data_IF_077654926774
#
_entry.id   IF_077654926774
#
_cell.length_a   1.000
_cell.length_b   1.000
_cell.length_c   1.000
_cell.angle_alpha   90.00
_cell.angle_beta   90.00
_cell.angle_gamma   90.00
#
_symmetry.space_group_name_H-M   'P 1'
#
loop_
_entity.id
_entity.type
_entity.pdbx_description
1 polymer ?
#
# COMPACT_ATOMS: atom_id res chain seq x y z
N UNK A 1 -15.89 -3.45 -56.24
CA UNK A 1 -14.43 -3.75 -55.52
C UNK A 1 -14.50 -2.96 -54.46
N UNK A 2 -14.81 -3.70 -53.25
CA UNK A 2 -14.96 -3.28 -51.90
C UNK A 2 -13.47 -3.31 -50.97
N UNK A 3 -12.92 -2.08 -51.12
CA UNK A 3 -11.61 -2.36 -50.74
C UNK A 3 -11.53 -1.99 -49.30
N UNK A 4 -11.41 -3.30 -48.62
CA UNK A 4 -11.18 -3.25 -46.83
C UNK A 4 -9.80 -3.13 -46.37
N UNK A 5 -9.68 -1.78 -45.49
CA UNK A 5 -8.50 -1.66 -44.91
C UNK A 5 -8.24 -2.73 -43.82
N UNK A 6 -6.92 -3.05 -43.98
CA UNK A 6 -6.75 -4.33 -42.66
C UNK A 6 -6.29 -3.48 -41.56
N UNK A 7 -7.44 -3.80 -40.25
CA UNK A 7 -7.46 -3.87 -38.74
C UNK A 7 -6.22 -4.03 -38.45
N UNK A 8 -5.31 -3.12 -38.04
CA UNK A 8 -4.13 -3.22 -37.75
C UNK A 8 -4.22 -4.43 -35.74
N UNK A 9 -4.83 -5.51 -35.88
CA UNK A 9 -4.53 -6.22 -34.55
C UNK A 9 -3.29 -6.33 -34.23
N UNK A 10 -2.29 -5.38 -33.65
CA UNK A 10 -1.14 -5.48 -33.52
C UNK A 10 -0.86 -4.55 -31.93
N UNK A 11 -2.00 -5.00 -30.96
CA UNK A 11 -1.75 -4.42 -29.63
C UNK A 11 -1.27 -5.61 -29.14
N UNK A 12 -0.03 -4.81 -29.05
CA UNK A 12 1.38 -5.79 -28.26
C UNK A 12 1.38 -6.65 -27.08
N UNK A 13 0.78 -7.68 -27.03
CA UNK A 13 0.72 -8.50 -26.19
C UNK A 13 1.44 -8.42 -24.78
N UNK A 14 2.54 -7.88 -25.29
CA UNK A 14 3.66 -7.88 -24.29
C UNK A 14 3.81 -6.34 -22.95
N UNK A 15 3.06 -5.36 -23.90
CA UNK A 15 2.74 -4.70 -23.24
C UNK A 15 1.57 -4.81 -22.30
N UNK A 16 0.62 -4.92 -22.82
CA UNK A 16 -0.39 -5.57 -21.88
C UNK A 16 -0.06 -6.60 -20.80
N UNK A 17 0.86 -7.58 -21.10
CA UNK A 17 1.35 -8.70 -20.19
C UNK A 17 2.49 -7.77 -18.94
N UNK A 18 3.27 -7.23 -19.62
CA UNK A 18 4.15 -6.20 -18.95
C UNK A 18 3.20 -5.13 -17.68
N UNK A 19 2.10 -4.70 -18.14
CA UNK A 19 1.33 -4.01 -16.98
C UNK A 19 0.60 -4.82 -16.37
N UNK A 20 0.03 -5.71 -16.55
CA UNK A 20 -0.11 -6.72 -15.34
C UNK A 20 0.21 -7.79 -14.48
N UNK A 21 1.59 -7.53 -14.82
CA UNK A 21 2.61 -7.67 -13.95
C UNK A 21 3.32 -6.60 -13.18
N UNK A 22 3.14 -5.44 -13.32
CA UNK A 22 3.27 -4.27 -13.04
C UNK A 22 2.28 -4.36 -11.73
N UNK A 23 0.65 -4.55 -11.96
CA UNK A 23 -0.06 -4.12 -10.99
C UNK A 23 -0.18 -5.31 -9.39
N UNK A 24 1.05 -6.49 -10.18
CA UNK A 24 0.95 -7.65 -9.32
C UNK A 24 1.95 -8.02 -8.58
N UNK A 25 2.64 -6.82 -8.58
CA UNK A 25 3.62 -6.62 -7.68
C UNK A 25 3.61 -6.77 -6.16
N UNK A 26 3.54 -7.75 -5.76
CA UNK A 26 3.91 -8.23 -4.39
C UNK A 26 4.76 -7.51 -3.65
N UNK A 27 4.50 -6.65 -1.98
CA UNK A 27 6.12 -6.71 -1.40
C UNK A 27 7.18 -7.78 -1.14
N UNK A 28 6.78 -8.89 -1.20
CA UNK A 28 7.89 -9.31 -0.96
C UNK A 28 9.27 -9.43 -2.47
N UNK A 29 8.51 -9.70 -3.74
CA UNK A 29 9.17 -9.35 -4.92
C UNK A 29 9.77 -7.76 -4.68
N UNK A 30 9.21 -6.96 -4.54
CA UNK A 30 9.85 -5.75 -4.44
C UNK A 30 11.70 -5.75 -3.04
N UNK A 31 10.91 -5.91 -1.92
CA UNK A 31 11.67 -6.52 -1.16
C UNK A 31 13.15 -7.20 -1.36
N UNK A 32 12.85 -8.04 -2.10
CA UNK A 32 14.23 -9.24 -2.63
C UNK A 32 15.31 -8.33 -3.26
N UNK A 33 14.83 -7.07 -3.69
CA UNK A 33 15.19 -6.42 -4.97
C UNK A 33 16.03 -5.38 -4.27
N UNK A 34 15.34 -4.65 -3.11
CA UNK A 34 15.56 -3.38 -2.89
C UNK A 34 16.50 -3.34 -1.93
N UNK A 35 17.97 -2.50 -2.29
CA UNK A 35 19.64 -2.85 -1.80
C UNK A 35 19.67 -2.11 -0.50
N UNK A 36 19.24 -0.80 -0.32
CA UNK A 36 19.30 -0.14 0.95
C UNK A 36 18.96 -1.31 2.37
N UNK A 37 19.70 -1.58 3.05
CA UNK A 37 19.33 -2.27 4.08
C UNK A 37 18.09 -1.47 5.02
N UNK A 38 18.74 -0.20 5.12
CA UNK A 38 17.84 0.62 6.28
C UNK A 38 16.53 0.92 5.34
N UNK A 39 16.48 1.22 4.28
CA UNK A 39 15.22 1.50 3.80
C UNK A 39 14.23 0.38 3.49
N UNK A 40 14.85 -1.05 3.45
CA UNK A 40 14.07 -1.82 4.05
C UNK A 40 13.49 -2.56 4.96
N UNK A 41 14.24 -2.58 5.87
CA UNK A 41 14.14 -1.90 7.32
C UNK A 41 12.47 -0.86 8.04
N UNK A 42 12.51 -0.01 7.36
CA UNK A 42 11.57 0.42 7.73
C UNK A 42 10.60 0.35 6.89
N UNK A 43 10.23 -0.31 5.94
CA UNK A 43 9.19 -0.80 4.72
C UNK A 43 8.55 -1.83 5.54
N UNK A 44 9.25 -3.26 6.07
CA UNK A 44 9.02 -3.94 6.66
C UNK A 44 8.45 -3.81 8.12
N UNK A 45 9.03 -3.05 8.62
CA UNK A 45 8.04 -1.98 9.75
C UNK A 45 6.76 -1.44 9.35
N UNK A 46 6.89 -1.23 8.24
CA UNK A 46 5.49 -0.41 7.69
C UNK A 46 4.37 -2.08 7.84
N UNK A 47 4.68 -2.70 6.47
CA UNK A 47 3.87 -3.79 6.31
C UNK A 47 3.76 -5.04 7.43
N UNK A 48 4.61 -4.59 8.23
CA UNK A 48 4.41 -5.61 10.18
C UNK A 48 3.46 -5.01 10.30
N UNK A 49 3.19 -3.49 10.48
CA UNK A 49 2.53 -2.59 11.55
C UNK A 49 0.41 -3.59 11.51
N UNK A 50 0.43 -3.80 12.94
CA UNK A 50 -1.36 -4.33 12.81
C UNK A 50 -2.27 -3.48 12.17
N UNK A 51 -2.38 -2.18 12.00
CA UNK A 51 -3.05 -0.99 11.86
C UNK A 51 -2.78 -0.92 9.96
N UNK A 52 -1.65 -1.33 9.72
CA UNK A 52 -1.60 -1.08 8.41
C UNK A 52 -2.01 -2.41 7.76
N UNK A 53 -2.03 -3.59 8.17
CA UNK A 53 -2.47 -4.76 7.74
C UNK A 53 -4.41 -4.61 7.72
N UNK A 54 -4.64 -3.77 8.82
CA UNK A 54 -5.65 -3.68 8.88
C UNK A 54 -6.55 -2.46 7.72
N UNK A 55 -5.52 -1.70 7.33
CA UNK A 55 -5.68 -0.98 6.30
C UNK A 55 -6.04 -1.11 4.68
N UNK A 56 -4.89 -2.32 4.57
CA UNK A 56 -4.72 -2.87 3.69
C UNK A 56 -6.33 -4.03 3.26
N UNK A 57 -6.13 -4.77 4.43
CA UNK A 57 -7.72 -5.36 4.36
C UNK A 57 -9.36 -4.86 4.14
N UNK A 58 -9.11 -3.44 4.30
CA UNK A 58 -10.30 -2.75 4.45
C UNK A 58 -10.11 -1.97 3.26
N UNK A 59 -9.40 -1.69 2.37
CA UNK A 59 -9.20 -1.34 1.12
C UNK A 59 -9.06 -2.51 -0.05
N UNK A 60 -8.74 -3.36 0.14
CA UNK A 60 -8.73 -4.86 -0.42
C UNK A 60 -10.42 -5.39 -0.73
N UNK A 61 -10.81 -5.19 1.34
CA UNK A 61 -12.64 -5.85 1.13
C UNK A 61 -13.42 -4.82 0.16
N UNK A 62 -13.50 -3.81 0.16
CA UNK A 62 -14.26 -2.72 -0.18
C UNK A 62 -13.66 -3.07 -1.92
N UNK A 63 -12.77 -3.00 -2.31
CA UNK A 63 -12.58 -2.62 -3.63
C UNK A 63 -13.12 -4.22 -4.41
N UNK A 64 -12.76 -5.80 -3.90
CA UNK A 64 -12.85 -6.87 -4.74
C UNK A 64 -14.12 -7.73 -3.52
N UNK A 65 -15.06 -7.25 -2.71
CA UNK A 65 -15.99 -7.98 -2.35
C UNK A 65 -17.40 -7.44 -2.14
N UNK A 66 -17.32 -6.34 -1.02
CA UNK A 66 -18.17 -5.42 -0.65
C UNK A 66 -17.84 -4.11 0.07
N UNK A 67 -18.67 -3.04 -0.18
CA UNK A 67 -18.52 -2.22 1.07
C UNK A 67 -18.35 -2.41 2.48
N UNK A 68 -17.37 -2.09 3.37
CA UNK A 68 -17.85 -2.26 4.94
C UNK A 68 -18.60 -1.14 5.30
N UNK A 69 -19.46 -1.67 6.36
CA UNK A 69 -20.60 -0.33 6.37
C UNK A 69 -19.62 0.70 7.44
N UNK A 70 -19.84 1.61 7.46
CA UNK A 70 -19.54 2.96 8.36
C UNK A 70 -20.63 3.66 8.48
N UNK A 71 -20.77 3.97 9.58
CA UNK A 71 -22.06 4.69 10.35
C UNK A 71 -21.43 5.70 11.16
N UNK A 72 -22.20 5.99 11.63
CA UNK A 72 -22.26 7.07 13.30
C UNK A 72 -22.59 6.04 14.07
N UNK A 73 -21.65 7.03 15.23
CA UNK A 73 -21.80 5.93 16.64
C UNK A 73 -21.49 6.84 17.66
N UNK A 74 -22.46 6.30 18.99
CA UNK A 74 -21.92 6.91 20.35
C UNK A 74 -21.91 5.94 21.62
N UNK A 75 -20.72 5.59 21.78
CA UNK A 75 -20.09 4.76 22.91
C UNK A 75 -20.19 5.61 24.07
N UNK A 76 -20.74 5.41 25.06
CA UNK A 76 -20.89 5.84 26.44
C UNK A 76 -19.57 5.31 27.12
N UNK A 77 -19.07 3.92 27.03
CA UNK A 77 -17.85 3.45 27.62
C UNK A 77 -16.98 3.97 27.14
N UNK A 78 -16.57 4.42 26.05
CA UNK A 78 -15.15 5.00 25.36
C UNK A 78 -15.37 6.58 25.57
N UNK A 79 -16.81 7.04 25.69
CA UNK A 79 -17.00 8.46 25.85
C UNK A 79 -16.47 9.34 24.70
N UNK A 80 -16.82 8.50 23.71
CA UNK A 80 -16.73 8.75 22.05
C UNK A 80 -17.46 8.98 21.21
N UNK A 81 -17.75 9.53 20.29
CA UNK A 81 -18.63 10.04 19.15
C UNK A 81 -17.70 9.92 17.69
N UNK A 82 -18.99 9.69 16.75
CA UNK A 82 -18.14 9.90 15.32
C UNK A 82 -18.10 9.05 13.91
N UNK A 83 -18.03 8.81 13.01
CA UNK A 83 -17.92 7.82 12.12
C UNK A 83 -16.67 6.58 12.83
N UNK A 84 -17.61 5.46 12.88
CA UNK A 84 -17.08 4.66 13.06
C UNK A 84 -17.15 2.90 12.04
N UNK A 85 -16.03 2.56 11.57
CA UNK A 85 -15.87 1.16 10.24
C UNK A 85 -16.61 0.22 11.79
N UNK A 86 -17.61 -0.83 10.82
CA UNK A 86 -18.04 -1.33 11.31
C UNK A 86 -17.09 -3.23 11.45
N UNK A 87 -17.19 -3.78 11.99
CA UNK A 87 -16.37 -5.00 12.23
C UNK A 87 -16.61 -5.84 10.71
N UNK A 88 -15.30 -6.72 10.31
CA UNK A 88 -15.36 -7.19 8.74
C UNK A 88 -14.83 -8.31 8.54
N UNK A 89 -15.10 -9.38 7.77
CA UNK A 89 -13.88 -10.45 7.83
C UNK A 89 -13.49 -10.14 6.16
N UNK A 90 -12.23 -10.64 6.09
CA UNK A 90 -11.38 -10.67 5.30
C UNK A 90 -10.14 -11.24 5.10
N UNK A 91 -10.42 -12.69 4.29
CA UNK A 91 -10.05 -13.38 3.69
C UNK A 91 -9.70 -14.78 5.33
N UNK A 92 -10.73 -14.88 5.61
CA UNK A 92 -10.69 -15.30 6.94
C UNK A 92 -10.22 -14.66 8.00
N UNK A 93 -9.88 -13.68 8.40
CA UNK A 93 -9.54 -12.70 9.07
C UNK A 93 -10.34 -12.03 10.04
N UNK A 94 -11.15 -11.76 10.81
CA UNK A 94 -11.92 -10.79 11.51
C UNK A 94 -10.90 -9.88 12.03
N UNK A 95 -12.09 -8.92 11.71
CA UNK A 95 -10.75 -6.78 11.87
C UNK A 95 -12.40 -6.15 13.05
N UNK A 96 -11.69 -6.23 14.09
CA UNK A 96 -12.55 -5.40 14.95
C UNK A 96 -12.92 -3.98 14.44
N UNK A 97 -13.96 -3.37 15.12
CA UNK A 97 -14.50 -2.37 14.83
C UNK A 97 -13.62 -0.94 14.78
N UNK A 98 -13.36 -0.09 14.37
CA UNK A 98 -12.76 1.46 14.74
C UNK A 98 -12.91 2.55 14.49
N UNK A 99 -12.69 3.91 15.47
CA UNK A 99 -13.08 4.64 14.91
C UNK A 99 -12.57 5.36 14.17
N UNK A 100 -12.93 5.99 12.91
CA UNK A 100 -11.90 6.57 11.76
C UNK A 100 -11.00 7.73 12.19
N UNK A 101 -11.81 8.58 12.60
CA UNK A 101 -11.09 9.73 13.03
C UNK A 101 -9.39 9.18 13.45
N UNK A 102 -9.36 9.13 14.84
CA UNK A 102 -8.42 8.70 15.56
C UNK A 102 -7.59 7.67 14.64
N UNK A 103 -7.89 6.78 14.30
CA UNK A 103 -7.53 5.65 13.19
C UNK A 103 -6.85 6.21 11.91
N UNK A 104 -7.22 6.56 11.12
CA UNK A 104 -7.00 7.32 10.12
C UNK A 104 -5.78 8.84 10.44
N UNK A 105 -5.63 9.18 11.55
CA UNK A 105 -5.12 10.08 12.20
C UNK A 105 -3.31 9.93 12.87
N UNK A 106 -3.64 8.22 13.55
CA UNK A 106 -2.86 7.21 13.62
C UNK A 106 -1.63 6.82 12.69
N UNK A 107 -3.01 6.24 11.72
CA UNK A 107 -2.02 5.74 10.39
C UNK A 107 -1.14 6.80 9.70
N UNK A 108 -1.64 7.67 9.60
CA UNK A 108 -1.47 8.98 8.85
C UNK A 108 0.03 8.91 9.14
N UNK A 109 0.09 9.60 10.65
CA UNK A 109 1.42 10.22 11.58
C UNK A 109 2.63 9.39 10.98
N UNK A 110 2.44 8.10 11.87
CA UNK A 110 3.18 6.95 11.63
C UNK A 110 3.54 6.78 9.77
N UNK A 111 2.84 6.76 9.30
CA UNK A 111 3.18 6.22 7.75
C UNK A 111 4.10 7.84 7.47
N UNK A 112 3.51 8.93 7.72
CA UNK A 112 4.44 10.08 7.01
C UNK A 112 5.73 9.64 7.69
N UNK A 113 6.45 9.27 9.10
CA UNK A 113 7.17 9.45 9.71
C UNK A 113 8.10 8.54 9.12
N UNK A 114 7.07 7.10 8.71
CA UNK A 114 8.18 6.23 8.30
C UNK A 114 8.29 6.69 6.30
N UNK A 115 7.65 7.32 6.33
CA UNK A 115 8.54 7.61 4.63
C UNK A 115 9.40 8.12 4.47
N UNK A 116 9.46 9.29 5.87
CA UNK A 116 10.60 10.58 5.90
C UNK A 116 11.63 9.33 6.25
N UNK A 117 12.08 9.01 7.19
CA UNK A 117 13.10 7.78 7.49
C UNK A 117 13.53 7.08 5.98
N UNK A 118 12.58 6.44 5.57
CA UNK A 118 12.75 5.43 4.62
C UNK A 118 13.49 6.63 3.36
N UNK A 119 13.20 8.11 2.61
CA UNK A 119 13.59 8.95 2.03
C UNK A 119 15.12 9.31 2.72
N UNK A 120 15.48 9.86 3.63
CA UNK A 120 16.39 9.90 4.40
C UNK A 120 17.77 8.76 4.32
N UNK A 121 17.46 7.90 4.38
CA UNK A 121 18.19 6.30 3.97
C UNK A 121 18.10 6.24 3.13
N UNK A 122 17.75 6.98 2.11
CA UNK A 122 17.49 6.43 0.62
C UNK A 122 18.41 7.77 -0.20
N UNK A 123 18.92 8.98 0.72
CA UNK A 123 19.50 9.76 0.22
C UNK A 123 20.76 9.11 0.69
N UNK A 124 21.21 8.78 1.74
CA UNK A 124 22.86 8.62 2.37
C UNK A 124 22.75 7.75 1.89
N UNK A 125 22.21 6.50 1.05
CA UNK A 125 22.90 5.69 -0.09
C UNK A 125 23.15 6.09 -0.75
N UNK A 126 22.59 7.15 -1.74
CA UNK A 126 22.89 7.54 -3.10
C UNK A 126 24.22 8.38 -2.73
N UNK A 127 24.02 9.37 -1.80
CA UNK A 127 25.32 10.64 -1.54
C UNK A 127 26.80 9.21 -1.21
N UNK A 128 26.37 8.31 -0.81
CA UNK A 128 27.87 7.17 -0.28
C UNK A 128 28.27 6.50 -1.65
N UNK A 129 27.31 6.28 -2.60
CA UNK A 129 27.41 5.54 -3.84
C UNK A 129 28.07 6.73 -4.75
N UNK A 130 27.45 7.29 -4.78
CA UNK A 130 28.36 8.69 -5.51
C UNK A 130 29.71 8.94 -5.40
N UNK A 131 29.93 9.16 -4.11
CA UNK A 131 31.26 9.45 -3.17
C UNK A 131 32.05 8.26 -3.86
N UNK A 132 31.64 7.61 -3.80
CA UNK A 132 33.11 5.65 -3.97
C UNK A 132 33.15 5.97 -5.81
N UNK A 133 32.09 6.55 -6.19
CA UNK A 133 32.37 6.53 -8.10
C UNK A 133 33.48 7.97 -8.47
N UNK A 134 33.30 8.53 -7.38
CA UNK A 134 34.63 9.71 -8.17
C UNK A 134 36.06 9.41 -7.61
N UNK A 135 36.17 8.65 -6.57
CA UNK A 135 37.16 8.12 -6.33
C UNK A 135 38.02 7.10 -6.90
N UNK A 136 37.37 6.60 -8.35
CA UNK A 136 38.02 5.54 -9.13
C UNK A 136 39.05 5.91 -10.13
#
# INVERSE_FOLDING_TARGET
SAGGLPYATGMNRDAATCIKRERDIAWETVRKRLTPAAVKAELDALHEHADFKYLCALDNHCKHRSIVDIGYAISFTEETHGLRINAFTHDGIDHAPQWVSPFLKSEYQRQEATILRAGNHLNDYVAQALAKGRGG
#
